data_IF_077665249412
#
_entry.id   IF_077665249412
#
_cell.length_a   1.000
_cell.length_b   1.000
_cell.length_c   1.000
_cell.angle_alpha   90.00
_cell.angle_beta   90.00
_cell.angle_gamma   90.00
#
_symmetry.space_group_name_H-M   'P 1'
#
loop_
_entity.id
_entity.type
_entity.pdbx_description
1 polymer ?
#
# COMPACT_ATOMS: atom_id res chain seq x y z
N UNK A 1 -17.38 11.36 20.59
CA UNK A 1 -17.23 11.70 18.95
C UNK A 1 -18.34 10.73 18.28
N UNK A 2 -19.09 11.35 17.62
CA UNK A 2 -19.81 10.75 16.85
C UNK A 2 -19.70 10.44 15.44
N UNK A 3 -18.87 9.18 15.31
CA UNK A 3 -18.66 8.40 13.59
C UNK A 3 -20.04 7.86 13.15
N UNK A 4 -20.49 8.19 12.05
CA UNK A 4 -21.83 7.36 11.66
C UNK A 4 -20.99 6.57 10.31
N UNK A 5 -21.62 4.72 10.50
CA UNK A 5 -21.40 4.27 9.65
C UNK A 5 -22.92 4.48 8.73
N UNK A 6 -22.18 4.51 7.04
CA UNK A 6 -23.17 4.65 6.04
C UNK A 6 -23.13 3.36 5.67
N UNK A 7 -24.80 3.00 5.52
CA UNK A 7 -24.98 1.15 4.81
C UNK A 7 -25.89 1.28 3.72
N UNK A 8 -26.64 2.36 4.11
CA UNK A 8 -27.32 3.13 2.80
C UNK A 8 -27.75 4.66 2.70
N UNK A 9 -27.30 4.85 1.24
CA UNK A 9 -27.29 6.33 0.86
C UNK A 9 -28.30 6.17 -0.65
N UNK A 10 -28.56 7.52 -0.89
CA UNK A 10 -29.35 7.41 -1.87
C UNK A 10 -29.28 6.68 -3.58
N UNK A 11 -28.05 6.92 -3.67
CA UNK A 11 -27.70 6.40 -4.82
C UNK A 11 -26.62 5.21 -5.22
N UNK A 12 -26.87 4.52 -3.67
CA UNK A 12 -25.94 3.04 -3.15
C UNK A 12 -24.48 3.21 -3.32
N UNK A 13 -23.92 4.07 -3.04
CA UNK A 13 -22.38 4.78 -3.09
C UNK A 13 -21.55 3.50 -2.26
N UNK A 14 -21.92 3.65 -0.83
CA UNK A 14 -21.72 2.87 0.36
C UNK A 14 -21.96 1.12 -0.18
N UNK A 15 -22.43 0.73 -0.62
CA UNK A 15 -22.91 -0.88 -0.79
C UNK A 15 -21.59 -0.79 -2.28
N UNK A 16 -21.71 0.38 -3.50
CA UNK A 16 -20.85 -0.21 -3.99
C UNK A 16 -19.59 0.20 -4.06
N UNK A 17 -19.15 0.59 -3.15
CA UNK A 17 -17.56 0.93 -2.36
C UNK A 17 -17.37 -0.85 -1.89
N UNK A 18 -18.60 -0.93 -1.10
CA UNK A 18 -18.18 -2.65 -0.11
C UNK A 18 -18.26 -3.26 -1.48
N UNK A 19 -18.73 -3.41 -2.65
CA UNK A 19 -18.61 -4.50 -3.76
C UNK A 19 -17.05 -4.61 -4.45
N UNK A 20 -16.47 -3.54 -4.30
CA UNK A 20 -15.07 -2.97 -4.41
C UNK A 20 -14.13 -4.09 -3.45
N UNK A 21 -14.28 -4.21 -2.51
CA UNK A 21 -13.59 -4.90 -1.03
C UNK A 21 -14.85 -4.97 -0.10
N UNK A 22 -14.35 -6.15 0.47
CA UNK A 22 -16.32 -6.77 1.08
C UNK A 22 -16.03 -5.72 2.77
N UNK A 23 -14.39 -5.86 2.80
CA UNK A 23 -13.93 -5.06 3.74
C UNK A 23 -13.93 -3.50 4.07
N UNK A 24 -14.07 -3.11 3.16
CA UNK A 24 -14.45 -1.48 2.92
C UNK A 24 -16.05 -1.40 3.87
N UNK A 25 -15.68 -0.08 4.03
CA UNK A 25 -16.98 0.26 4.85
C UNK A 25 -17.01 2.09 5.13
N UNK A 26 -17.90 2.91 4.82
CA UNK A 26 -17.93 4.51 4.57
C UNK A 26 -18.60 5.09 5.87
N UNK A 27 -18.06 6.16 6.63
CA UNK A 27 -17.95 6.55 7.96
C UNK A 27 -18.44 7.85 7.74
N UNK A 28 -19.26 8.73 8.10
CA UNK A 28 -19.18 10.05 8.34
C UNK A 28 -19.17 10.57 9.35
N UNK A 29 -17.91 11.36 9.57
CA UNK A 29 -17.48 12.04 10.79
C UNK A 29 -18.13 13.25 10.92
N UNK A 30 -18.78 13.20 11.93
CA UNK A 30 -19.80 14.60 12.07
C UNK A 30 -19.17 15.85 13.18
N UNK A 31 -17.74 15.31 13.79
CA UNK A 31 -17.12 16.46 13.74
C UNK A 31 -16.16 17.32 12.76
N UNK A 32 -15.77 16.48 11.62
CA UNK A 32 -15.28 16.45 11.11
C UNK A 32 -15.86 17.21 9.75
N UNK A 33 -17.52 16.65 9.59
CA UNK A 33 -18.36 16.97 9.09
C UNK A 33 -18.30 16.46 7.09
N UNK A 34 -17.04 15.20 7.19
CA UNK A 34 -16.45 14.60 5.79
C UNK A 34 -17.10 13.07 6.04
N UNK A 35 -16.77 12.59 4.84
CA UNK A 35 -16.80 11.11 4.55
C UNK A 35 -15.42 10.60 4.56
N UNK A 36 -15.43 9.25 5.37
CA UNK A 36 -14.08 8.86 5.29
C UNK A 36 -14.51 7.12 4.78
N UNK A 37 -13.87 6.73 4.17
CA UNK A 37 -13.46 4.87 3.61
C UNK A 37 -12.26 4.16 4.36
N UNK A 38 -12.94 3.41 5.20
CA UNK A 38 -12.28 2.69 6.00
C UNK A 38 -12.46 1.02 5.48
N UNK A 39 -11.52 0.32 5.94
CA UNK A 39 -10.96 -0.83 5.51
C UNK A 39 -10.85 -1.77 7.11
N UNK A 40 -11.99 -2.78 7.10
CA UNK A 40 -11.36 -3.58 8.47
C UNK A 40 -9.75 -4.20 8.59
N UNK A 41 -9.42 -4.47 7.36
CA UNK A 41 -8.28 -5.29 7.03
C UNK A 41 -6.97 -4.76 7.68
N UNK A 42 -6.98 -2.95 7.39
CA UNK A 42 -6.09 -2.14 8.02
C UNK A 42 -5.58 -2.07 9.54
N UNK A 43 -4.47 -2.16 9.96
CA UNK A 43 -4.23 -1.74 11.05
C UNK A 43 -3.22 -0.98 11.13
N UNK A 44 -3.02 -0.28 12.37
CA UNK A 44 -3.53 -0.06 13.48
C UNK A 44 -5.24 0.39 13.64
N UNK A 45 -5.25 1.23 12.49
CA UNK A 45 -6.31 2.05 12.25
C UNK A 45 -6.84 1.73 10.98
N UNK A 46 -8.49 1.72 10.70
CA UNK A 46 -9.27 1.23 9.84
C UNK A 46 -9.40 2.44 8.68
N UNK A 47 -9.01 3.47 9.05
CA UNK A 47 -8.81 5.10 7.77
C UNK A 47 -8.18 4.70 6.67
N UNK A 48 -8.94 4.11 5.70
CA UNK A 48 -7.93 4.09 4.30
C UNK A 48 -7.64 5.32 3.33
N UNK A 49 -9.20 6.17 3.48
CA UNK A 49 -9.10 6.95 2.59
C UNK A 49 -10.22 7.91 3.38
N UNK A 50 -10.18 9.58 3.35
CA UNK A 50 -11.17 11.08 3.37
C UNK A 50 -11.31 11.23 2.08
N UNK A 51 -12.12 11.01 1.82
CA UNK A 51 -13.18 12.01 0.50
C UNK A 51 -12.99 13.50 0.71
N UNK A 52 -12.74 14.35 -0.29
CA UNK A 52 -12.50 15.98 -0.39
C UNK A 52 -14.17 16.05 -1.04
N UNK A 53 -15.03 14.68 -0.90
CA UNK A 53 -16.37 15.92 -0.86
C UNK A 53 -17.25 15.91 0.36
N UNK A 54 -17.98 16.97 -0.24
CA UNK A 54 -19.23 17.34 1.02
C UNK A 54 -20.61 16.15 0.86
N UNK A 55 -20.62 15.34 -0.07
CA UNK A 55 -21.40 14.80 -0.79
C UNK A 55 -21.03 13.24 -1.03
N UNK A 56 -21.75 11.68 -0.52
CA UNK A 56 -21.45 10.76 -1.55
C UNK A 56 -22.00 10.56 -2.58
N UNK A 57 -21.57 10.91 -3.80
CA UNK A 57 -21.72 10.35 -5.22
C UNK A 57 -20.70 9.68 -6.05
N UNK A 58 -20.86 9.45 -7.30
CA UNK A 58 -20.28 8.66 -7.86
C UNK A 58 -18.53 8.72 -7.72
N UNK A 59 -18.14 10.11 -7.58
CA UNK A 59 -16.80 10.34 -7.85
C UNK A 59 -15.80 9.88 -6.52
N UNK A 60 -17.16 9.73 -5.39
CA UNK A 60 -16.22 8.71 -4.45
C UNK A 60 -15.95 7.22 -4.92
N UNK A 61 -16.63 6.43 -6.04
CA UNK A 61 -15.75 5.31 -6.33
C UNK A 61 -14.77 5.74 -7.59
N UNK A 62 -14.96 6.85 -7.92
CA UNK A 62 -13.24 7.02 -8.83
C UNK A 62 -12.26 6.97 -7.62
N UNK A 63 -12.99 8.11 -6.80
CA UNK A 63 -11.65 8.43 -5.78
C UNK A 63 -10.92 7.05 -5.04
N UNK A 64 -11.55 5.92 -4.48
CA UNK A 64 -11.65 4.79 -3.89
C UNK A 64 -10.38 3.95 -5.07
N UNK A 65 -11.33 3.80 -6.35
CA UNK A 65 -10.44 2.77 -7.31
C UNK A 65 -9.06 3.90 -7.60
N UNK A 66 -8.98 5.06 -7.83
CA UNK A 66 -7.88 6.02 -8.30
C UNK A 66 -6.64 5.28 -7.42
N UNK A 67 -6.98 5.43 -5.98
CA UNK A 67 -6.49 5.55 -4.79
C UNK A 67 -5.76 4.07 -4.88
N UNK A 68 -6.43 3.18 -4.82
CA UNK A 68 -5.80 1.74 -4.77
C UNK A 68 -4.79 1.16 -6.17
N UNK A 69 -5.21 1.62 -7.32
CA UNK A 69 -4.58 1.63 -8.17
C UNK A 69 -2.97 2.32 -7.78
N UNK A 70 -3.02 3.80 -7.35
CA UNK A 70 -1.90 4.59 -7.30
C UNK A 70 -1.17 3.89 -6.10
N UNK A 71 -1.65 2.93 -4.91
CA UNK A 71 -1.41 2.30 -3.80
C UNK A 71 -0.34 1.13 -4.32
N UNK A 72 -1.06 -0.08 -5.00
CA UNK A 72 -0.61 -0.93 -5.89
C UNK A 72 0.49 -0.69 -6.58
N UNK A 73 0.45 0.47 -7.78
CA UNK A 73 1.91 0.93 -8.58
C UNK A 73 3.07 1.20 -7.65
N UNK A 74 2.90 1.85 -6.79
CA UNK A 74 4.27 2.24 -5.35
C UNK A 74 4.56 0.60 -5.21
N UNK A 75 3.43 0.10 -4.64
CA UNK A 75 4.02 -1.06 -3.89
C UNK A 75 5.20 -2.11 -4.74
N UNK A 76 4.31 -2.21 -6.43
CA UNK A 76 5.73 -2.61 -7.40
C UNK A 76 6.37 -1.94 -7.62
N UNK A 77 6.28 -0.34 -7.53
CA UNK A 77 7.91 -0.04 -7.74
C UNK A 77 8.95 -0.20 -6.30
N UNK A 78 8.37 -0.20 -5.33
CA UNK A 78 9.66 -0.49 -4.30
C UNK A 78 9.78 -2.40 -4.22
N UNK A 79 8.69 -3.17 -4.96
CA UNK A 79 9.65 -4.30 -4.87
C UNK A 79 10.50 -4.11 -6.12
N UNK A 80 10.26 -3.58 -6.82
CA UNK A 80 11.65 -3.69 -7.82
C UNK A 80 12.68 -3.11 -7.12
N UNK A 81 12.42 -1.73 -6.87
CA UNK A 81 13.67 -1.26 -6.09
C UNK A 81 14.44 -2.17 -5.11
N UNK A 82 13.75 -3.15 -4.38
CA UNK A 82 14.08 -3.95 -2.94
C UNK A 82 14.76 -4.93 -4.08
N UNK A 83 14.55 -5.65 -5.00
CA UNK A 83 14.99 -6.61 -5.97
C UNK A 83 16.59 -6.11 -6.75
N UNK A 84 16.42 -4.96 -6.92
CA UNK A 84 17.52 -4.54 -7.34
C UNK A 84 18.88 -4.32 -6.21
N UNK A 85 18.51 -4.00 -4.93
CA UNK A 85 19.43 -3.73 -3.99
C UNK A 85 19.58 -5.09 -3.43
N UNK A 86 19.15 -6.36 -3.67
CA UNK A 86 19.50 -7.41 -3.37
C UNK A 86 20.27 -7.91 -4.71
N UNK A 87 20.02 -8.00 -5.52
CA UNK A 87 21.13 -8.36 -7.08
C UNK A 87 22.52 -7.79 -6.20
N UNK A 88 22.52 -6.48 -6.34
CA UNK A 88 23.53 -5.55 -5.95
C UNK A 88 24.58 -5.89 -4.97
N UNK A 89 23.82 -6.35 -3.67
CA UNK A 89 24.37 -7.07 -2.75
C UNK A 89 24.97 -8.50 -3.03
N UNK A 90 24.57 -9.49 -3.23
CA UNK A 90 24.71 -10.43 -3.57
C UNK A 90 25.80 -10.34 -5.03
N UNK A 91 25.71 -9.52 -5.57
CA UNK A 91 26.95 -9.36 -6.38
C UNK A 91 28.37 -8.81 -5.98
N UNK A 92 27.95 -8.26 -5.11
CA UNK A 92 29.22 -7.82 -3.89
C UNK A 92 29.95 -8.90 -3.28
N UNK A 93 29.13 -9.47 -2.63
CA UNK A 93 29.17 -10.66 -1.75
C UNK A 93 29.99 -11.34 -2.51
N UNK A 94 29.75 -11.86 -4.01
CA UNK A 94 30.27 -13.07 -4.86
C UNK A 94 31.56 -12.49 -4.94
N UNK A 95 31.79 -11.31 -5.57
CA UNK A 95 32.65 -10.62 -6.08
C UNK A 95 33.96 -10.39 -4.82
N UNK A 96 32.99 -10.30 -3.70
CA UNK A 96 34.46 -10.12 -2.30
C UNK A 96 34.94 -11.55 -2.03
N UNK A 97 34.00 -12.88 -1.70
CA UNK A 97 34.34 -14.11 -1.99
C UNK A 97 35.12 -14.56 -2.75
N UNK A 98 35.22 -13.92 -4.53
CA UNK A 98 36.22 -14.44 -4.93
C UNK A 98 37.37 -13.56 -4.87
N UNK A 99 37.64 -12.66 -4.21
CA UNK A 99 38.99 -11.83 -4.39
C UNK A 99 39.67 -12.51 -3.12
N UNK A 100 38.81 -13.24 -1.63
CA UNK A 100 39.44 -13.71 -0.64
C UNK A 100 40.07 -15.28 -1.14
N UNK A 101 39.31 -15.56 -2.26
CA UNK A 101 39.46 -16.78 -2.69
C UNK A 101 41.12 -16.91 -3.48
N UNK A 102 40.98 -15.94 -4.38
CA UNK A 102 42.08 -15.79 -4.99
C UNK A 102 43.45 -15.46 -4.14
N UNK A 103 42.66 -14.45 -3.02
CA UNK A 103 44.55 -14.06 -2.28
C UNK A 103 44.91 -14.62 -1.23
N UNK A 104 43.90 -16.10 -1.04
CA UNK A 104 44.33 -17.56 -0.21
C UNK A 104 45.19 -17.76 -1.34
N UNK A 105 44.51 -18.26 -2.61
CA UNK A 105 45.43 -19.55 -3.45
C UNK A 105 47.18 -18.69 -3.80
N UNK A 106 46.71 -17.73 -4.21
CA UNK A 106 48.56 -16.94 -4.29
C UNK A 106 49.03 -16.77 -3.11
N UNK A 107 48.84 -16.77 -1.92
CA UNK A 107 49.22 -17.33 -0.48
C UNK A 107 50.08 -18.83 -0.42
N UNK A 108 49.32 -19.55 -0.83
CA UNK A 108 49.62 -21.02 -1.07
C UNK A 108 50.49 -21.12 -1.66
N UNK A 109 50.42 -20.49 -3.20
CA UNK A 109 51.69 -20.65 -4.08
C UNK A 109 52.72 -19.85 -4.23
N UNK A 110 53.06 -19.34 -2.69
CA UNK A 110 54.39 -18.74 -3.08
C UNK A 110 55.04 -18.86 -1.30
N UNK A 111 54.35 -19.79 -0.97
CA UNK A 111 55.38 -20.95 0.05
C UNK A 111 55.75 -22.23 -0.52
#
# INVERSE_FOLDING_TARGET
>A
MTKEMITNDVFDIAKRIKEIDDDYFVVYDKKLCRFEVHNKRQKPDTLSLVLPYDRLDCRAIDKVLSTRTQHIAKLLDELDKQNEQLQQKQIKEMANKRIEECQEFLHRSSG
#
